data_IF_810966938491
#
_entry.id   IF_810966938491
#
_cell.length_a   1.000
_cell.length_b   1.000
_cell.length_c   1.000
_cell.angle_alpha   90.00
_cell.angle_beta   90.00
_cell.angle_gamma   90.00
#
_symmetry.space_group_name_H-M   'P 1'
#
loop_
_entity.id
_entity.type
_entity.pdbx_description
1 polymer ?
#
# COMPACT_ATOMS: atom_id res chain seq x y z
N UNK A 1 -30.53 13.46 28.36
CA UNK A 1 -29.68 12.85 27.85
C UNK A 1 -29.16 13.58 26.39
N UNK A 2 -27.40 13.70 26.42
CA UNK A 2 -26.97 14.59 25.52
C UNK A 2 -26.40 13.53 24.18
N UNK A 3 -27.09 13.77 23.09
CA UNK A 3 -26.69 12.91 21.56
C UNK A 3 -25.42 12.16 21.56
N UNK A 4 -25.30 11.29 21.55
CA UNK A 4 -24.42 10.25 21.15
C UNK A 4 -23.36 10.08 20.10
N UNK A 5 -23.81 11.30 19.00
CA UNK A 5 -23.12 11.59 17.97
C UNK A 5 -21.74 12.25 18.19
N UNK A 6 -20.66 11.95 17.82
CA UNK A 6 -19.69 13.23 17.68
C UNK A 6 -19.79 14.31 16.94
N UNK A 7 -19.38 15.14 16.64
CA UNK A 7 -19.87 16.08 15.84
C UNK A 7 -19.01 16.04 14.59
N UNK A 8 -18.24 15.05 14.67
CA UNK A 8 -17.46 14.95 13.20
C UNK A 8 -17.80 14.12 12.09
N UNK A 9 -19.01 13.67 12.39
CA UNK A 9 -19.78 12.80 11.47
C UNK A 9 -19.87 13.46 9.98
N UNK A 10 -19.29 13.46 9.04
CA UNK A 10 -19.84 14.19 7.57
C UNK A 10 -20.72 13.84 7.23
N UNK A 11 -21.53 15.03 6.95
CA UNK A 11 -23.15 15.24 6.20
C UNK A 11 -23.36 14.31 5.03
N UNK A 12 -24.33 13.59 5.33
CA UNK A 12 -24.73 12.79 3.60
C UNK A 12 -24.70 13.32 2.46
N UNK A 13 -25.02 14.58 2.39
CA UNK A 13 -25.01 16.15 1.42
C UNK A 13 -23.19 15.64 0.79
N UNK A 14 -22.34 16.29 1.78
CA UNK A 14 -21.06 16.41 1.59
C UNK A 14 -20.49 15.01 1.30
N UNK A 15 -20.85 14.15 1.61
CA UNK A 15 -20.71 12.55 0.83
C UNK A 15 -20.72 12.18 -0.39
N UNK A 16 -22.06 12.69 -1.00
CA UNK A 16 -22.37 12.51 -2.09
C UNK A 16 -22.27 13.68 -2.94
N UNK A 17 -21.53 14.52 -3.04
CA UNK A 17 -20.78 15.71 -3.37
C UNK A 17 -19.59 15.02 -3.88
N UNK A 18 -18.88 14.66 -2.61
CA UNK A 18 -17.74 14.17 -3.21
C UNK A 18 -17.87 12.50 -4.18
N UNK A 19 -18.36 12.59 -3.90
CA UNK A 19 -18.40 10.78 -4.33
C UNK A 19 -18.77 11.15 -6.00
N UNK A 20 -19.74 11.84 -6.02
CA UNK A 20 -19.89 12.69 -7.20
C UNK A 20 -18.88 13.46 -8.14
N UNK A 21 -17.88 14.12 -7.37
CA UNK A 21 -17.00 14.78 -7.86
C UNK A 21 -15.83 14.10 -8.54
N UNK A 22 -15.23 12.58 -7.24
CA UNK A 22 -14.17 12.02 -7.93
C UNK A 22 -14.84 11.09 -9.21
N UNK A 23 -16.46 10.21 -9.16
CA UNK A 23 -16.72 9.82 -10.01
C UNK A 23 -16.30 10.70 -11.56
N UNK A 24 -16.65 12.05 -11.50
CA UNK A 24 -16.89 12.14 -12.51
C UNK A 24 -15.16 12.77 -12.97
N UNK A 25 -14.39 13.04 -12.11
CA UNK A 25 -13.07 13.23 -12.40
C UNK A 25 -12.32 11.97 -12.97
N UNK A 26 -12.77 11.03 -12.33
CA UNK A 26 -12.35 9.68 -12.51
C UNK A 26 -12.63 8.83 -14.23
N UNK A 27 -14.08 9.39 -14.39
CA UNK A 27 -14.61 9.13 -16.08
C UNK A 27 -13.69 9.97 -16.67
N UNK A 28 -13.63 10.95 -16.50
CA UNK A 28 -12.79 12.03 -17.50
C UNK A 28 -10.90 11.96 -17.43
N UNK A 29 -10.40 11.57 -16.46
CA UNK A 29 -9.34 10.78 -16.28
C UNK A 29 -8.99 9.67 -17.10
N UNK A 30 -10.15 8.27 -17.32
CA UNK A 30 -10.34 7.41 -18.02
C UNK A 30 -10.16 7.37 -19.61
N UNK A 31 -11.12 8.60 -19.76
CA UNK A 31 -11.64 9.21 -21.65
C UNK A 31 -9.87 9.66 -21.65
N UNK A 32 -9.52 10.43 -20.81
CA UNK A 32 -8.12 11.25 -21.43
C UNK A 32 -6.93 10.04 -21.55
N UNK A 33 -7.08 8.76 -20.81
CA UNK A 33 -6.09 7.59 -21.27
C UNK A 33 -6.47 6.71 -22.38
N UNK A 34 -7.58 7.32 -22.82
CA UNK A 34 -8.56 6.33 -23.88
C UNK A 34 -8.27 6.83 -25.37
N UNK A 35 -7.81 8.43 -25.24
CA UNK A 35 -7.91 8.86 -26.20
C UNK A 35 -6.51 9.61 -26.17
N UNK A 36 -5.59 9.03 -25.36
CA UNK A 36 -4.24 9.26 -25.84
C UNK A 36 -3.32 8.34 -26.89
N UNK A 37 -3.43 9.92 -27.83
CA UNK A 37 -2.70 9.81 -29.05
C UNK A 37 -0.96 10.59 -29.39
N UNK A 38 -0.61 10.41 -28.38
CA UNK A 38 0.83 11.46 -27.85
C UNK A 38 1.39 12.44 -28.62
N UNK A 39 0.07 13.33 -28.90
CA UNK A 39 0.26 14.67 -29.19
C UNK A 39 0.46 15.52 -27.90
N UNK A 40 0.99 16.96 -27.92
CA UNK A 40 0.60 17.97 -27.16
C UNK A 40 -0.61 18.00 -26.76
N UNK A 41 -1.56 18.17 -27.47
CA UNK A 41 -3.37 18.54 -26.93
C UNK A 41 -2.77 16.82 -26.04
N UNK A 42 -3.58 15.85 -26.47
CA UNK A 42 -3.58 14.75 -25.30
C UNK A 42 -2.93 14.85 -24.23
N UNK A 43 -1.05 15.09 -24.35
CA UNK A 43 -0.58 15.27 -23.55
C UNK A 43 -1.16 16.74 -22.09
N UNK A 44 -1.79 17.72 -22.41
CA UNK A 44 -2.55 18.27 -21.74
C UNK A 44 -3.32 18.26 -21.07
N UNK A 45 -4.48 17.82 -21.79
CA UNK A 45 -5.58 17.01 -21.42
C UNK A 45 -5.42 15.91 -20.03
N UNK A 46 -4.71 15.13 -20.23
CA UNK A 46 -4.34 13.79 -19.72
C UNK A 46 -3.72 14.83 -18.27
N UNK A 47 -2.82 15.54 -18.47
CA UNK A 47 -2.24 16.20 -17.17
C UNK A 47 -3.27 16.82 -16.03
N UNK A 48 -4.12 17.73 -17.15
CA UNK A 48 -5.07 18.35 -16.41
C UNK A 48 -6.37 17.35 -15.66
N UNK A 49 -6.26 16.02 -16.28
CA UNK A 49 -7.52 15.33 -15.49
C UNK A 49 -7.13 14.56 -14.61
N UNK A 50 -5.46 14.48 -14.67
CA UNK A 50 -4.75 14.06 -13.05
C UNK A 50 -4.88 14.47 -12.38
N UNK A 51 -4.64 16.31 -12.54
CA UNK A 51 -5.08 17.10 -11.40
C UNK A 51 -6.25 17.21 -10.66
N UNK A 52 -7.47 17.28 -12.10
CA UNK A 52 -8.66 17.79 -11.50
C UNK A 52 -8.95 16.08 -10.00
N UNK A 53 -8.47 15.06 -10.90
CA UNK A 53 -8.38 13.99 -9.73
C UNK A 53 -7.78 13.78 -8.68
N UNK A 54 -6.66 13.98 -8.61
CA UNK A 54 -5.92 14.15 -7.43
C UNK A 54 -6.32 15.35 -6.80
N UNK A 55 -6.85 16.66 -7.16
CA UNK A 55 -7.78 17.05 -6.02
C UNK A 55 -9.24 16.72 -5.28
N UNK A 56 -10.22 16.05 -6.23
CA UNK A 56 -11.11 15.48 -5.74
C UNK A 56 -10.47 14.70 -4.84
N UNK A 57 -10.02 13.55 -4.98
CA UNK A 57 -9.36 12.64 -4.13
C UNK A 57 -8.64 13.34 -2.94
N UNK A 58 -7.80 14.37 -2.96
CA UNK A 58 -7.61 14.97 -1.76
C UNK A 58 -8.65 15.49 -0.73
N UNK A 59 -9.62 16.10 -1.38
CA UNK A 59 -10.76 16.46 -0.81
C UNK A 59 -11.69 15.54 0.00
N UNK A 60 -11.53 14.43 -1.01
CA UNK A 60 -12.26 12.91 -0.49
C UNK A 60 -11.55 12.54 1.05
N UNK A 61 -9.99 12.72 0.89
CA UNK A 61 -9.60 12.12 2.04
C UNK A 61 -9.51 13.18 3.22
N UNK A 62 -9.65 14.73 3.12
CA UNK A 62 -9.57 15.62 4.11
C UNK A 62 -10.74 15.35 4.96
N UNK A 63 -11.82 15.14 4.25
CA UNK A 63 -13.64 15.09 4.84
C UNK A 63 -13.91 13.39 5.28
N UNK A 64 -12.64 12.41 4.98
CA UNK A 64 -12.62 11.38 5.20
C UNK A 64 -12.21 11.09 6.66
N UNK A 65 -11.08 12.11 7.23
CA UNK A 65 -10.30 12.37 8.46
C UNK A 65 -8.84 11.30 7.92
N UNK A 66 -9.19 10.88 6.71
CA UNK A 66 -8.15 9.65 6.29
C UNK A 66 -6.59 9.75 7.19
N UNK A 67 -6.27 10.82 7.05
CA UNK A 67 -4.91 11.12 7.56
C UNK A 67 -4.63 10.48 9.38
N UNK A 68 -5.64 11.63 9.66
CA UNK A 68 -6.13 11.11 11.61
C UNK A 68 -6.15 9.57 11.78
N UNK A 69 -7.48 9.02 10.83
CA UNK A 69 -6.78 8.15 11.02
C UNK A 69 -6.37 7.10 10.99
N UNK A 70 -4.93 7.30 9.49
CA UNK A 70 -3.55 6.75 9.24
C UNK A 70 -3.07 6.35 10.88
N UNK A 71 -2.81 8.10 11.16
CA UNK A 71 -1.91 8.30 12.67
C UNK A 71 -2.54 6.91 13.72
N UNK A 72 -3.65 6.94 13.69
CA UNK A 72 -4.42 6.46 15.08
C UNK A 72 -3.78 4.78 14.68
N UNK A 73 -4.19 4.17 13.54
CA UNK A 73 -3.55 3.04 13.34
C UNK A 73 -1.44 2.58 13.41
N UNK A 74 -1.09 3.17 12.54
CA UNK A 74 0.40 3.62 12.96
C UNK A 74 0.77 3.47 14.50
N UNK A 75 0.17 3.94 15.16
CA UNK A 75 0.85 4.55 16.80
C UNK A 75 -0.10 3.24 17.48
N UNK A 76 -1.34 2.64 16.84
CA UNK A 76 -1.49 0.90 17.40
C UNK A 76 -0.37 0.14 17.17
N UNK A 77 -0.35 -0.05 15.30
CA UNK A 77 0.95 -0.65 15.34
C UNK A 77 2.25 -0.66 15.86
N UNK A 78 2.89 0.48 16.23
CA UNK A 78 3.56 0.42 17.59
C UNK A 78 3.76 -0.06 18.43
N UNK A 79 2.46 -0.06 18.99
CA UNK A 79 2.35 -0.79 20.34
C UNK A 79 2.18 -2.11 20.30
N UNK A 80 1.70 -2.59 19.37
CA UNK A 80 1.53 -4.35 19.31
C UNK A 80 3.06 -4.39 18.15
N UNK A 81 4.17 -4.35 18.94
CA UNK A 81 5.67 -4.78 18.98
C UNK A 81 5.19 -5.69 17.59
N UNK A 82 6.04 -6.24 17.03
CA UNK A 82 6.23 -7.72 16.66
C UNK A 82 6.97 -8.66 17.73
N UNK A 83 6.01 -9.41 18.03
CA UNK A 83 6.73 -10.97 18.98
C UNK A 83 8.12 -11.08 18.67
N UNK A 84 8.25 -11.32 19.93
CA UNK A 84 10.00 -11.46 19.63
C UNK A 84 9.80 -12.66 18.81
N UNK A 85 11.01 -12.83 17.54
CA UNK A 85 11.28 -14.33 17.28
C UNK A 85 11.49 -15.08 18.52
N UNK A 86 10.39 -16.34 18.47
CA UNK A 86 10.01 -17.45 19.51
C UNK A 86 11.94 -17.92 19.10
N UNK A 87 12.51 -17.47 20.13
CA UNK A 87 13.80 -18.08 20.63
C UNK A 87 13.51 -19.60 20.71
N UNK A 88 14.14 -20.50 19.81
CA UNK A 88 14.68 -21.53 19.77
C UNK A 88 14.90 -22.17 21.19
N UNK A 89 13.20 -22.52 22.07
CA UNK A 89 13.47 -22.96 23.27
C UNK A 89 14.32 -24.60 22.87
N UNK A 90 15.70 -24.42 23.78
CA UNK A 90 16.23 -26.38 23.52
C UNK A 90 15.28 -26.91 24.55
N UNK A 91 14.06 -27.95 24.40
CA UNK A 91 13.75 -28.53 24.95
C UNK A 91 14.50 -29.75 24.28
N UNK A 92 15.51 -29.57 25.67
CA UNK A 92 16.56 -31.10 26.25
C UNK A 92 16.12 -32.01 26.69
N UNK A 93 15.08 -33.30 25.45
CA UNK A 93 14.70 -34.57 25.80
C UNK A 93 15.24 -35.31 24.49
N UNK A 94 16.76 -35.77 25.52
CA UNK A 94 17.36 -36.43 24.77
C UNK A 94 16.59 -38.20 24.52
N UNK A 95 16.35 -39.18 23.67
CA UNK A 95 16.91 -39.95 23.04
C UNK A 95 17.06 -40.08 21.44
N UNK A 96 18.60 -40.68 21.08
CA UNK A 96 19.18 -40.87 20.07
C UNK A 96 17.94 -41.88 18.65
N UNK A 97 18.34 -41.46 17.94
CA UNK A 97 18.35 -42.35 16.58
C UNK A 97 19.59 -42.05 15.64
N UNK A 98 20.42 -42.36 15.54
CA UNK A 98 21.30 -42.20 14.38
C UNK A 98 21.02 -42.19 13.45
N UNK A 99 22.07 -41.28 12.50
CA UNK A 99 21.68 -40.95 11.14
C UNK A 99 22.69 -39.75 10.47
N UNK A 100 23.72 -40.41 11.17
CA UNK A 100 25.23 -40.13 10.59
C UNK A 100 25.19 -38.69 9.14
N UNK A 101 25.63 -37.19 9.83
CA UNK A 101 26.96 -36.45 9.11
C UNK A 101 27.03 -36.06 7.80
N UNK A 102 26.70 -34.86 8.06
CA UNK A 102 27.35 -34.10 6.98
C UNK A 102 28.88 -33.79 6.41
N UNK A 103 29.33 -33.33 5.60
CA UNK A 103 29.89 -32.14 5.89
C UNK A 103 29.92 -31.34 4.89
N UNK A 104 29.98 -29.99 4.88
CA UNK A 104 30.62 -28.89 4.88
C UNK A 104 31.94 -28.61 3.97
N UNK A 105 31.64 -27.80 3.15
CA UNK A 105 32.95 -27.10 2.84
C UNK A 105 32.38 -27.00 1.07
N UNK A 106 32.82 -26.04 0.22
CA UNK A 106 33.35 -24.46 0.47
C UNK A 106 32.91 -23.52 -0.10
N UNK A 107 33.64 -22.54 0.47
CA UNK A 107 33.68 -21.12 -0.56
C UNK A 107 34.99 -21.65 -1.69
N UNK A 108 34.67 -21.10 -2.79
CA UNK A 108 36.19 -20.83 -4.14
C UNK A 108 35.49 -20.86 -5.20
N UNK A 109 35.49 -19.66 -5.62
CA UNK A 109 36.63 -19.34 -7.00
C UNK A 109 35.88 -19.45 -8.50
N UNK A 110 35.51 -18.76 -8.96
CA UNK A 110 36.17 -18.34 -10.71
C UNK A 110 36.10 -19.65 -12.14
N UNK A 111 35.26 -19.44 -12.51
CA UNK A 111 36.39 -19.00 -13.82
C UNK A 111 35.17 -19.73 -15.68
N UNK A 112 34.70 -18.84 -16.04
CA UNK A 112 34.92 -18.86 -17.39
C UNK A 112 34.45 -20.43 -18.35
N UNK A 113 33.59 -20.25 -19.36
CA UNK A 113 34.07 -19.65 -20.85
C UNK A 113 32.36 -20.48 -21.29
N UNK A 114 32.28 -19.29 -22.49
CA UNK A 114 31.75 -19.93 -24.01
C UNK A 114 30.56 -20.38 -24.22
N UNK A 115 29.77 -20.71 -25.41
CA UNK A 115 30.02 -20.55 -26.74
C UNK A 115 28.39 -20.66 -27.27
N UNK A 116 28.55 -20.11 -28.39
CA UNK A 116 27.10 -19.79 -29.79
C UNK A 116 26.94 -20.96 -29.64
N UNK A 117 25.49 -21.42 -29.76
CA UNK A 117 24.68 -21.82 -31.16
C UNK A 117 23.50 -20.79 -31.83
#
# INVERSE_FOLDING_TARGET
>A
MPPCFPPSAMSMKTRRALAERLGRAEVELQRAYACLDGSPAARTRLAQAKLEYGAAEAAALVELGAREALVLVEARRARESPLPPLEDVPTEHGVTSLGRQAPLGGRGTRALEGHYI
#
